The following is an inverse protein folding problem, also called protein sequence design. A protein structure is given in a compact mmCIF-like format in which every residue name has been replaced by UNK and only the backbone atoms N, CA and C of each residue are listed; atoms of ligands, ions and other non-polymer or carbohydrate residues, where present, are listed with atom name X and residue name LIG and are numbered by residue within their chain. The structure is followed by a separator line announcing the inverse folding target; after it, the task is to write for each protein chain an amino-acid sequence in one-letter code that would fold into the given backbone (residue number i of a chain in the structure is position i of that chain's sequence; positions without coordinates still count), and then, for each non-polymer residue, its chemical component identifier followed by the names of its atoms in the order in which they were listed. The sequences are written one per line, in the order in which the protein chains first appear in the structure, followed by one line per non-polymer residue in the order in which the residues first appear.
data_IF_124730078770
#
_entry.id   IF_124730078770
#
_cell.length_a   1.000
_cell.length_b   1.000
_cell.length_c   1.000
_cell.angle_alpha   90.00
_cell.angle_beta   90.00
_cell.angle_gamma   90.00
#
_symmetry.space_group_name_H-M   'P 1'
#
loop_
_entity.id
_entity.type
_entity.pdbx_description
1 polymer ?
#
# COMPACT_ATOMS: atom_id res chain seq x y z
N UNK A 1 27.61 -2.27 12.76
CA UNK A 1 26.54 -1.66 11.98
C UNK A 1 25.74 -1.44 12.73
N UNK A 2 24.77 -0.35 12.38
CA UNK A 2 23.52 -0.37 13.36
C UNK A 2 22.27 -1.23 12.63
N UNK A 3 21.52 -1.71 13.47
CA UNK A 3 20.65 -2.65 12.96
C UNK A 3 19.96 -1.39 11.68
N UNK A 4 19.62 -1.88 10.23
CA UNK A 4 18.96 -1.14 9.52
C UNK A 4 17.59 -0.20 9.95
N UNK A 5 17.16 0.92 9.37
CA UNK A 5 16.09 1.27 10.07
C UNK A 5 14.90 1.22 8.92
N UNK A 6 13.94 0.91 9.15
CA UNK A 6 12.77 0.94 8.05
C UNK A 6 12.00 1.67 8.84
N UNK A 7 11.41 2.82 8.51
CA UNK A 7 10.63 3.74 9.38
C UNK A 7 9.02 3.40 9.59
N UNK A 8 8.65 1.50 8.92
CA UNK A 8 7.54 1.29 9.25
C UNK A 8 7.10 0.51 10.63
N UNK A 9 8.57 0.87 11.02
CA UNK A 9 8.51 -0.23 12.38
C UNK A 9 8.83 0.93 13.71
N UNK A 10 8.45 2.56 13.59
CA UNK A 10 8.23 3.63 14.37
C UNK A 10 7.04 3.53 15.05
N UNK A 11 7.57 3.49 15.89
CA UNK A 11 5.86 3.05 17.45
C UNK A 11 5.22 4.79 17.38
N UNK A 12 6.27 5.95 17.68
CA UNK A 12 5.73 6.90 17.84
C UNK A 12 5.04 8.40 17.33
N UNK A 13 4.28 7.35 16.20
CA UNK A 13 3.72 8.41 15.18
C UNK A 13 2.67 7.59 14.38
N UNK A 14 1.90 8.63 13.85
CA UNK A 14 0.75 7.48 12.88
C UNK A 14 1.41 7.81 11.28
N UNK A 15 1.38 6.38 11.01
CA UNK A 15 2.04 6.37 9.70
C UNK A 15 1.21 6.64 8.32
N UNK A 16 2.05 7.69 7.66
CA UNK A 16 1.35 8.67 6.40
C UNK A 16 2.14 7.77 4.98
N UNK A 17 1.53 7.55 3.96
CA UNK A 17 1.76 6.64 2.89
C UNK A 17 1.61 7.54 1.84
N UNK A 18 1.87 6.78 0.59
CA UNK A 18 0.83 7.60 -0.64
C UNK A 18 0.46 5.74 -1.14
N UNK A 19 -0.57 5.49 -1.72
CA UNK A 19 -0.84 4.43 -2.38
C UNK A 19 -0.94 4.73 -4.20
N UNK A 20 -0.45 3.72 -5.25
CA UNK A 20 -0.93 4.03 -6.23
C UNK A 20 -0.42 4.88 -7.47
N UNK A 21 0.59 5.83 -6.83
CA UNK A 21 0.91 6.80 -7.72
C UNK A 21 1.74 5.65 -9.10
N UNK A 22 2.59 4.69 -8.97
CA UNK A 22 2.50 3.78 -10.29
C UNK A 22 1.35 3.54 -11.53
N UNK A 23 0.29 4.07 -10.68
CA UNK A 23 -0.60 3.52 -11.40
C UNK A 23 -1.73 4.69 -12.41
N UNK A 24 -1.77 5.05 -13.52
CA UNK A 24 -2.26 6.26 -14.38
C UNK A 24 -3.57 6.48 -13.65
N UNK A 25 -3.95 7.30 -13.08
CA UNK A 25 -4.87 8.59 -12.42
C UNK A 25 -4.71 8.05 -11.37
N UNK A 26 -3.60 7.60 -10.58
CA UNK A 26 -3.69 7.17 -8.93
C UNK A 26 -4.79 6.17 -8.60
N UNK A 27 -5.65 6.98 -7.59
CA UNK A 27 -6.84 6.00 -7.33
C UNK A 27 -8.29 6.65 -7.55
N UNK A 28 -7.37 7.95 -8.16
CA UNK A 28 -8.98 9.09 -8.64
C UNK A 28 -9.88 8.43 -10.31
N UNK A 29 -10.75 7.96 -10.48
CA UNK A 29 -11.33 6.89 -11.72
C UNK A 29 -12.03 8.38 -12.56
N UNK A 30 -11.11 9.51 -12.50
CA UNK A 30 -11.33 10.87 -13.27
C UNK A 30 -11.20 10.86 -14.90
N UNK A 31 -12.09 11.96 -15.54
CA UNK A 31 -11.56 12.08 -16.70
C UNK A 31 -11.17 13.62 -16.95
N UNK A 32 -11.06 14.16 -15.68
CA UNK A 32 -10.27 15.51 -15.89
C UNK A 32 -8.71 15.46 -16.45
N UNK A 33 -8.49 16.80 -17.02
CA UNK A 33 -6.98 16.84 -17.64
C UNK A 33 -6.02 16.72 -16.88
N UNK A 34 -6.27 17.32 -16.03
CA UNK A 34 -5.28 17.16 -14.65
C UNK A 34 -4.75 16.21 -13.70
N UNK A 35 -5.61 14.91 -13.81
CA UNK A 35 -5.35 13.14 -13.19
C UNK A 35 -4.46 12.97 -13.51
N UNK A 36 -3.50 12.27 -12.21
CA UNK A 36 -1.87 12.04 -12.12
C UNK A 36 -1.69 10.84 -13.77
N UNK A 37 -0.47 11.63 -13.64
CA UNK A 37 0.13 10.84 -14.69
C UNK A 37 1.50 9.88 -14.05
N UNK A 38 1.24 8.58 -14.56
CA UNK A 38 2.53 8.51 -13.52
C UNK A 38 3.42 8.03 -14.14
N UNK A 39 4.17 9.01 -14.87
CA UNK A 39 5.51 8.74 -15.41
C UNK A 39 6.41 8.71 -14.54
N UNK A 40 7.59 8.31 -14.80
CA UNK A 40 9.15 8.11 -13.72
C UNK A 40 9.72 9.39 -13.67
N UNK A 41 9.63 10.11 -13.94
CA UNK A 41 9.58 12.02 -13.49
C UNK A 41 8.60 12.04 -12.37
N UNK A 42 7.65 12.07 -12.66
CA UNK A 42 6.38 12.41 -12.01
C UNK A 42 6.92 11.91 -10.49
N UNK A 43 7.14 10.11 -10.56
CA UNK A 43 6.95 9.80 -9.52
C UNK A 43 8.28 9.78 -8.22
N UNK A 44 9.13 10.14 -9.85
CA UNK A 44 10.51 10.54 -8.47
C UNK A 44 9.88 12.13 -7.99
N UNK A 45 10.03 12.85 -8.63
CA UNK A 45 9.68 13.98 -8.41
C UNK A 45 8.54 13.91 -7.19
N UNK A 46 7.07 13.26 -6.80
CA UNK A 46 6.84 12.56 -5.62
C UNK A 46 7.44 12.17 -4.42
N UNK A 47 8.27 11.26 -4.88
CA UNK A 47 9.46 10.41 -3.83
C UNK A 47 10.11 10.97 -2.75
N UNK A 48 10.45 12.07 -3.79
CA UNK A 48 11.44 13.17 -3.51
C UNK A 48 10.56 14.27 -2.23
N UNK A 49 9.80 14.63 -2.85
CA UNK A 49 9.48 15.52 -1.81
C UNK A 49 8.49 14.89 -0.64
N UNK A 50 7.90 14.03 -1.23
CA UNK A 50 7.51 12.95 0.49
C UNK A 50 8.46 12.58 1.23
N UNK A 51 9.53 11.92 1.06
CA UNK A 51 10.82 11.35 1.47
C UNK A 51 11.36 12.80 2.19
N UNK A 52 11.42 14.07 1.75
CA UNK A 52 11.23 15.66 2.14
C UNK A 52 10.65 15.93 3.22
N UNK A 53 9.16 15.71 2.83
CA UNK A 53 8.25 16.02 4.05
C UNK A 53 7.92 15.03 4.95
N UNK A 54 8.85 13.73 5.28
CA UNK A 54 9.07 12.97 6.34
C UNK A 54 8.11 12.13 6.44
N UNK A 55 7.41 11.92 4.94
CA UNK A 55 6.11 10.74 4.17
C UNK A 55 6.81 9.40 4.86
N UNK A 56 6.28 8.29 5.47
CA UNK A 56 7.04 6.69 6.03
C UNK A 56 6.60 6.03 4.88
N UNK A 57 5.88 5.74 3.79
CA UNK A 57 6.26 4.81 2.95
C UNK A 57 5.51 5.34 1.76
N UNK A 58 5.56 4.42 0.26
CA UNK A 58 5.19 4.76 -1.06
C UNK A 58 4.69 3.06 -1.25
N UNK A 59 3.78 2.72 -1.27
CA UNK A 59 2.61 1.44 -1.51
C UNK A 59 2.18 1.06 -3.35
N UNK A 60 2.92 0.32 -4.51
CA UNK A 60 2.48 0.68 -5.66
C UNK A 60 1.24 -0.69 -5.55
N UNK A 61 0.39 -0.60 -6.69
CA UNK A 61 -0.25 -1.77 -6.98
C UNK A 61 0.23 -2.33 -8.42
N UNK A 62 0.48 -3.57 -8.22
CA UNK A 62 0.48 -4.63 -9.41
C UNK A 62 -0.26 -4.60 -10.09
N UNK A 63 -0.36 -4.60 -11.54
CA UNK A 63 -1.75 -4.53 -12.46
C UNK A 63 -0.59 -4.74 -13.81
N UNK A 64 -1.47 -5.49 -14.81
CA UNK A 64 -1.14 -5.66 -15.99
C UNK A 64 -2.26 -5.96 -16.79
N UNK A 65 -3.82 -5.35 -16.61
CA UNK A 65 -4.74 -5.00 -17.22
C UNK A 65 -5.17 -3.60 -16.79
N UNK A 66 -5.53 -2.90 -17.84
CA UNK A 66 -6.70 -1.67 -17.08
C UNK A 66 -8.30 -2.17 -16.68
N UNK A 67 -8.79 -1.16 -15.97
CA UNK A 67 -10.23 -1.41 -15.89
C UNK A 67 -11.09 -0.93 -16.95
N UNK A 68 -10.64 -0.72 -18.26
CA UNK A 68 -10.90 0.14 -19.33
C UNK A 68 -12.00 1.09 -19.11
N UNK A 69 -13.05 1.73 -19.67
CA UNK A 69 -13.45 3.13 -19.54
C UNK A 69 -12.84 3.94 -20.25
N UNK A 70 -13.06 5.46 -20.57
CA UNK A 70 -12.39 6.47 -21.65
C UNK A 70 -11.21 6.43 -21.33
N UNK A 71 -10.66 6.27 -20.24
CA UNK A 71 -9.47 6.40 -19.72
C UNK A 71 -8.27 5.58 -19.42
N UNK A 72 -8.86 4.43 -19.19
CA UNK A 72 -8.42 3.02 -19.33
C UNK A 72 -7.71 2.92 -18.03
N UNK A 73 -8.80 3.31 -16.90
CA UNK A 73 -7.96 3.38 -15.62
C UNK A 73 -7.24 2.36 -15.33
N UNK A 74 -6.22 2.47 -14.87
CA UNK A 74 -4.67 1.58 -14.61
C UNK A 74 -4.37 1.01 -15.76
N UNK A 75 -4.36 1.23 -17.11
CA UNK A 75 -4.16 0.69 -17.80
C UNK A 75 -2.44 0.87 -18.44
N UNK A 76 -2.24 2.16 -17.87
CA UNK A 76 -0.36 2.07 -17.64
C UNK A 76 -0.53 2.13 -16.33
N UNK A 77 0.99 1.17 -15.95
CA UNK A 77 1.56 0.76 -14.35
C UNK A 77 3.02 0.67 -14.78
N UNK A 78 3.86 1.33 -14.05
CA UNK A 78 4.96 0.95 -13.67
C UNK A 78 4.89 -0.24 -12.82
N UNK A 79 6.16 -0.92 -13.25
CA UNK A 79 6.33 -2.27 -12.65
C UNK A 79 6.54 -1.93 -11.18
N UNK A 80 6.09 -3.32 -9.92
CA UNK A 80 6.58 -2.54 -8.96
C UNK A 80 7.91 -2.81 -8.29
N UNK A 81 8.61 -3.70 -8.86
CA UNK A 81 10.16 -4.03 -8.42
C UNK A 81 11.11 -3.05 -9.06
N UNK A 82 10.77 -2.82 -10.09
CA UNK A 82 11.77 -1.89 -10.69
C UNK A 82 11.50 -0.40 -10.31
N UNK A 83 9.90 -0.49 -10.27
CA UNK A 83 9.85 0.88 -9.67
C UNK A 83 10.19 1.25 -8.37
N UNK A 84 10.12 0.21 -7.69
CA UNK A 84 10.92 0.47 -6.24
C UNK A 84 12.16 0.72 -5.75
N UNK A 85 12.81 -0.09 -6.70
CA UNK A 85 14.84 0.00 -6.66
C UNK A 85 14.94 1.10 -6.99
N UNK A 86 14.17 1.93 -7.92
CA UNK A 86 14.58 2.92 -8.67
C UNK A 86 14.34 4.54 -7.56
N UNK A 87 13.12 4.21 -6.96
CA UNK A 87 12.89 5.39 -5.68
C UNK A 87 13.58 4.60 -4.51
N UNK A 88 13.86 3.92 -4.35
CA UNK A 88 14.51 3.62 -3.06
C UNK A 88 16.35 4.08 -3.22
N UNK A 89 16.78 4.19 -4.38
CA UNK A 89 18.39 4.03 -4.96
C UNK A 89 18.05 6.47 -4.53
N UNK A 90 17.50 7.18 -5.17
CA UNK A 90 16.86 8.53 -5.12
C UNK A 90 16.41 9.49 -3.56
N UNK A 91 15.76 8.09 -2.82
CA UNK A 91 15.37 8.73 -1.75
C UNK A 91 16.24 8.20 -0.40
N UNK A 92 16.23 8.56 1.11
CA UNK A 92 17.15 8.65 1.99
C UNK A 92 16.44 7.98 3.24
N UNK A 93 15.07 8.27 3.67
CA UNK A 93 13.91 7.89 4.74
C UNK A 93 12.62 7.26 4.75
N UNK A 94 12.03 7.40 3.50
CA UNK A 94 10.97 7.02 3.09
C UNK A 94 10.78 5.44 2.68
N UNK A 95 10.22 4.69 3.29
CA UNK A 95 10.21 2.86 2.95
C UNK A 95 9.08 2.77 1.38
N UNK A 96 9.84 2.37 0.59
CA UNK A 96 9.09 1.45 -0.93
C UNK A 96 8.95 0.51 -0.82
N UNK A 97 7.55 -0.25 -0.98
CA UNK A 97 6.85 -1.12 -0.92
C UNK A 97 7.02 -1.65 -2.86
N UNK A 98 6.80 -2.89 -2.59
CA UNK A 98 6.78 -3.66 -3.87
C UNK A 98 5.79 -4.40 -3.96
N UNK A 99 4.86 -4.41 -4.36
CA UNK A 99 3.66 -5.49 -4.70
C UNK A 99 3.58 -6.86 -5.78
N UNK A 100 3.59 -8.06 -4.91
CA UNK A 100 4.06 -9.14 -5.68
C UNK A 100 3.05 -9.62 -5.60
N UNK A 101 2.05 -10.19 -6.34
CA UNK A 101 1.34 -11.71 -6.77
C UNK A 101 1.98 -13.33 -6.57
N UNK A 102 1.56 -13.73 -5.68
CA UNK A 102 2.71 -15.11 -5.39
C UNK A 102 2.40 -15.89 -6.69
N UNK A 103 1.73 -16.02 -7.18
CA UNK A 103 1.37 -16.98 -8.35
C UNK A 103 1.74 -16.63 -9.85
N UNK A 104 2.28 -15.20 -9.31
CA UNK A 104 3.16 -14.87 -10.63
C UNK A 104 4.49 -14.73 -11.21
N UNK A 105 4.93 -14.92 -10.16
CA UNK A 105 6.34 -14.78 -9.22
C UNK A 105 7.14 -15.78 -8.32
N UNK A 106 8.17 -16.34 -8.73
CA UNK A 106 9.27 -17.31 -8.19
C UNK A 106 9.30 -16.73 -6.58
N UNK A 107 9.33 -17.67 -5.56
CA UNK A 107 9.46 -16.56 -4.49
C UNK A 107 11.34 -16.80 -4.22
N UNK A 108 12.16 -17.29 -4.97
CA UNK A 108 13.62 -17.58 -5.13
C UNK A 108 13.86 -16.45 -5.78
N UNK A 109 13.28 -16.36 -6.46
CA UNK A 109 13.39 -14.75 -7.83
C UNK A 109 13.24 -13.78 -6.59
N UNK A 110 11.91 -13.83 -6.15
CA UNK A 110 11.23 -12.21 -5.54
C UNK A 110 12.29 -12.47 -4.01
N UNK A 111 12.51 -13.64 -3.24
CA UNK A 111 13.57 -12.93 -2.21
C UNK A 111 14.76 -12.31 -2.80
N UNK A 112 15.68 -13.03 -3.76
CA UNK A 112 17.09 -11.97 -4.27
C UNK A 112 16.49 -10.44 -4.56
N UNK A 113 15.31 -10.55 -5.03
CA UNK A 113 14.78 -9.02 -5.53
C UNK A 113 14.86 -8.17 -4.68
N UNK A 114 13.63 -8.60 -3.69
CA UNK A 114 13.55 -7.82 -2.40
C UNK A 114 14.92 -7.48 -1.84
N UNK A 115 16.02 -8.62 -1.56
CA UNK A 115 16.79 -8.73 -0.68
C UNK A 115 17.76 -7.15 -1.72
N UNK A 116 18.16 -7.32 -2.62
CA UNK A 116 18.62 -6.37 -3.37
C UNK A 116 18.21 -4.96 -3.73
N UNK A 117 17.14 -4.93 -3.69
CA UNK A 117 16.50 -3.70 -3.36
C UNK A 117 16.46 -3.05 -1.68
N UNK A 118 16.47 -3.58 -1.04
CA UNK A 118 16.91 -3.45 0.49
C UNK A 118 18.44 -3.19 0.96
N UNK A 119 19.32 -3.88 -0.07
CA UNK A 119 20.47 -3.09 -0.01
C UNK A 119 20.59 -2.03 -0.83
N UNK A 120 19.93 -1.69 -1.48
CA UNK A 120 19.51 -0.35 -2.57
C UNK A 120 19.10 0.22 -1.60
N UNK A 121 17.73 0.48 -0.90
CA UNK A 121 17.47 1.30 -0.23
C UNK A 121 18.17 1.11 1.21
N UNK A 122 19.32 0.65 1.70
CA UNK A 122 19.58 0.53 2.86
C UNK A 122 18.86 0.19 4.62
N UNK A 123 18.01 -1.07 3.84
CA UNK A 123 17.19 -1.03 4.94
C UNK A 123 15.71 -0.75 5.09
N UNK A 124 15.48 0.09 4.08
CA UNK A 124 13.68 0.87 3.46
C UNK A 124 13.01 -0.31 2.20
N UNK A 125 13.46 -1.29 2.47
CA UNK A 125 12.23 -1.84 1.25
C UNK A 125 11.26 -2.49 1.66
N UNK A 126 10.06 -2.91 1.19
CA UNK A 126 9.02 -3.60 2.07
C UNK A 126 8.06 -4.40 0.77
N UNK A 127 7.54 -5.71 1.44
CA UNK A 127 6.67 -5.78 0.56
C UNK A 127 5.34 -6.33 0.99
N UNK A 128 4.21 -6.26 -0.41
CA UNK A 128 2.64 -6.40 -0.30
C UNK A 128 2.77 -7.48 -0.83
N UNK A 129 2.09 -8.95 -0.09
CA UNK A 129 1.68 -9.96 -0.69
C UNK A 129 0.50 -10.09 -1.10
N UNK A 130 0.22 -10.31 -2.47
CA UNK A 130 -1.17 -10.36 -3.01
C UNK A 130 -1.03 -11.83 -3.72
N UNK A 131 -1.83 -12.83 -2.42
CA UNK A 131 -2.43 -14.28 -3.10
C UNK A 131 -2.90 -14.27 -4.24
N UNK A 132 -3.96 -13.51 -5.09
CA UNK A 132 -4.27 -13.11 -6.03
C UNK A 132 -5.81 -13.11 -5.97
N UNK A 133 -6.32 -12.01 -7.05
CA UNK A 133 -8.23 -11.99 -7.37
C UNK A 133 -8.84 -12.11 -8.20
N UNK A 134 -7.84 -11.06 -9.22
CA UNK A 134 -8.65 -10.80 -10.47
C UNK A 134 -8.01 -12.03 -11.57
N UNK A 135 -9.21 -12.31 -11.82
CA UNK A 135 -9.08 -13.79 -12.66
C UNK A 135 -8.48 -13.39 -14.06
N UNK A 136 -9.32 -12.18 -15.05
CA UNK A 136 -8.64 -11.54 -15.73
C UNK A 136 -7.46 -11.34 -16.57
N UNK A 137 -7.04 -10.77 -15.48
CA UNK A 137 -4.95 -10.52 -14.95
C UNK A 137 -4.33 -11.67 -15.51
N UNK A 138 -4.46 -12.73 -14.23
CA UNK A 138 -3.85 -14.20 -14.46
C UNK A 138 -4.38 -14.68 -15.87
N UNK A 139 -5.33 -14.54 -16.32
CA UNK A 139 -5.99 -14.77 -17.71
C UNK A 139 -4.61 -14.33 -18.86
N UNK A 140 -4.73 -13.25 -18.74
CA UNK A 140 -3.89 -12.19 -19.70
C UNK A 140 -1.96 -12.60 -19.38
N UNK A 141 -1.64 -13.23 -18.19
CA UNK A 141 -0.01 -13.33 -17.98
C UNK A 141 -0.34 -15.21 -18.43
N UNK A 142 -1.54 -15.61 -18.98
CA UNK A 142 -1.02 -17.28 -19.29
C UNK A 142 -1.30 -17.76 -18.02
N UNK A 143 -1.38 -17.73 -17.09
CA UNK A 143 -1.67 -17.78 -15.72
C UNK A 143 -2.85 -18.62 -15.13
N UNK A 144 -2.85 -20.03 -14.86
CA UNK A 144 -4.01 -20.46 -14.23
C UNK A 144 -4.20 -19.88 -12.53
N UNK A 145 -5.08 -18.72 -12.41
CA UNK A 145 -4.95 -18.56 -11.11
C UNK A 145 -5.87 -20.24 -10.22
N UNK A 146 -5.71 -20.50 -9.45
CA UNK A 146 -6.55 -21.35 -8.19
C UNK A 146 -7.87 -21.25 -8.23
N UNK A 147 -8.86 -21.81 -8.37
CA UNK A 147 -10.33 -21.45 -8.38
C UNK A 147 -11.02 -21.06 -6.73
N UNK A 148 -10.77 -21.69 -6.01
CA UNK A 148 -10.47 -21.45 -4.66
C UNK A 148 -9.84 -20.53 -3.87
N UNK A 149 -10.53 -20.40 -2.76
CA UNK A 149 -9.60 -19.50 -1.81
C UNK A 149 -8.15 -20.22 -0.69
N UNK A 150 -8.88 -21.24 -0.53
CA UNK A 150 -8.68 -22.12 0.52
C UNK A 150 -6.59 -22.37 -0.61
N UNK A 151 -6.48 -23.04 -1.46
CA UNK A 151 -4.99 -23.16 -2.38
C UNK A 151 -4.84 -22.32 -2.89
N UNK A 152 -5.05 -21.06 -2.63
CA UNK A 152 -4.41 -19.47 -3.22
C UNK A 152 -3.95 -19.26 -1.79
N UNK A 153 -4.30 -19.22 -0.74
CA UNK A 153 -3.66 -18.83 0.57
C UNK A 153 -3.03 -19.87 1.10
N UNK A 154 -3.06 -21.12 1.01
CA UNK A 154 -1.67 -22.34 0.81
C UNK A 154 -0.86 -21.95 0.05
N UNK A 155 -0.87 -22.09 -1.00
CA UNK A 155 0.14 -21.34 -1.86
C UNK A 155 0.99 -20.33 -1.43
N UNK A 156 0.36 -19.38 -1.45
CA UNK A 156 0.88 -17.79 -0.96
C UNK A 156 1.57 -17.87 0.65
N UNK A 157 1.13 -18.74 1.11
CA UNK A 157 1.95 -19.84 2.76
C UNK A 157 3.04 -20.31 2.43
N UNK A 158 3.19 -21.18 1.55
CA UNK A 158 4.35 -21.87 1.00
C UNK A 158 5.36 -21.03 0.39
N UNK A 159 4.81 -20.23 -0.48
CA UNK A 159 5.70 -18.85 -1.07
C UNK A 159 6.76 -18.27 0.12
N UNK A 160 6.01 -17.68 0.77
CA UNK A 160 6.44 -16.79 1.72
C UNK A 160 6.80 -17.24 2.92
N UNK A 161 6.73 -18.66 3.41
CA UNK A 161 7.89 -19.28 4.16
C UNK A 161 8.95 -19.18 3.91
N UNK A 162 9.43 -19.82 1.94
CA UNK A 162 10.36 -19.90 1.35
C UNK A 162 11.29 -18.45 1.26
N UNK A 163 10.26 -17.64 1.61
CA UNK A 163 11.18 -15.87 1.02
C UNK A 163 11.54 -15.66 2.60
N UNK A 164 11.00 -16.32 3.55
CA UNK A 164 11.41 -16.25 4.72
C UNK A 164 12.69 -16.69 5.19
N UNK A 165 12.88 -18.22 4.94
CA UNK A 165 13.76 -18.87 5.01
C UNK A 165 14.90 -18.56 4.15
N UNK A 166 15.01 -18.23 3.22
CA UNK A 166 16.14 -17.54 1.99
C UNK A 166 16.49 -16.12 3.08
N UNK A 167 15.59 -15.71 3.44
CA UNK A 167 16.34 -14.01 4.21
C UNK A 167 17.04 -14.35 5.43
N UNK A 168 16.48 -15.78 6.20
CA UNK A 168 16.96 -16.28 7.33
C UNK A 168 18.26 -17.27 7.57
N UNK A 169 18.50 -18.04 6.34
CA UNK A 169 19.22 -19.28 6.21
C UNK A 169 20.48 -18.86 5.81
N UNK A 170 21.87 -19.32 6.36
CA UNK A 170 23.16 -19.12 5.80
C UNK A 170 23.51 -19.72 4.82
N UNK A 171 23.17 -21.47 5.31
CA UNK A 171 23.80 -22.54 4.23
C UNK A 171 22.93 -22.80 2.98
N UNK A 172 23.10 -23.71 2.13
CA UNK A 172 22.37 -23.83 1.35
C UNK A 172 21.53 -25.20 1.82
N UNK A 173 19.82 -25.08 1.43
CA UNK A 173 18.87 -25.64 1.60
C UNK A 173 18.38 -26.30 0.50
N UNK A 174 17.65 -27.80 1.09
CA UNK A 174 16.73 -27.96 0.21
C UNK A 174 15.30 -27.83 0.45
N UNK A 175 14.45 -27.27 -1.03
CA UNK A 175 12.78 -27.80 -0.26
C UNK A 175 12.28 -28.71 -1.25
N UNK A 176 10.93 -28.84 -0.46
CA UNK A 176 10.55 -30.18 -0.90
C UNK A 176 9.14 -29.98 -0.18
N UNK A 177 7.86 -28.81 -0.72
CA UNK A 177 6.69 -28.75 -0.21
C UNK A 177 5.75 -29.26 -1.68
N UNK A 178 4.76 -28.77 -1.00
CA UNK A 178 3.49 -29.28 -2.39
C UNK A 178 3.30 -28.71 -3.82
N UNK A 179 3.84 -26.99 -3.23
CA UNK A 179 3.48 -26.30 -4.56
C UNK A 179 5.03 -25.88 -5.30
N UNK A 180 6.22 -25.97 -4.33
CA UNK A 180 7.72 -25.71 -5.03
C UNK A 180 8.61 -26.93 -4.34
N UNK A 181 9.30 -27.51 -5.31
CA UNK A 181 10.10 -28.24 -5.33
C UNK A 181 11.55 -27.67 -5.66
N UNK A 182 12.66 -27.55 -5.06
CA UNK A 182 14.19 -27.14 -5.58
C UNK A 182 15.13 -27.89 -4.50
N UNK A 183 16.67 -27.54 -5.35
CA UNK A 183 17.38 -27.80 -4.63
C UNK A 183 18.33 -27.28 -4.28
N UNK A 184 19.37 -27.19 -3.21
CA UNK A 184 20.71 -26.27 -3.71
C UNK A 184 20.58 -24.97 -3.28
N UNK A 185 19.81 -24.30 -2.54
CA UNK A 185 19.55 -22.85 -2.64
C UNK A 185 19.69 -22.52 -1.96
N UNK A 186 20.48 -20.92 -1.88
CA UNK A 186 20.65 -20.08 -0.45
C UNK A 186 20.24 -18.45 -0.59
N UNK A 187 19.39 -18.06 0.14
CA UNK A 187 19.36 -16.41 0.23
C UNK A 187 20.41 -15.84 0.61
N UNK A 188 21.56 -15.31 -0.71
CA UNK A 188 22.77 -14.35 -0.54
C UNK A 188 22.61 -13.37 -1.80
N UNK A 189 22.45 -12.14 -1.47
CA UNK A 189 22.52 -11.02 -0.46
C UNK A 189 21.57 -11.11 0.44
N UNK A 190 21.70 -10.92 2.29
CA UNK A 190 20.25 -11.30 2.44
C UNK A 190 19.82 -9.36 3.05
N UNK A 191 18.77 -9.17 3.12
CA UNK A 191 17.67 -7.64 3.72
C UNK A 191 18.73 -7.37 4.88
N UNK A 192 19.04 -6.51 5.18
CA UNK A 192 20.22 -5.51 6.08
C UNK A 192 19.44 -5.50 7.50
N UNK A 193 17.61 -5.68 7.04
CA UNK A 193 16.79 -5.34 8.39
C UNK A 193 16.16 -6.22 7.99
N UNK A 194 14.90 -6.03 9.07
CA UNK A 194 13.82 -6.51 9.30
C UNK A 194 12.76 -6.40 7.86
N UNK A 195 12.18 -6.20 6.48
CA UNK A 195 11.36 -6.08 5.39
C UNK A 195 10.06 -5.97 6.15
N UNK A 196 9.31 -4.71 6.36
CA UNK A 196 8.00 -4.45 6.17
C UNK A 196 7.04 -5.36 5.54
N UNK A 197 6.29 -6.57 6.06
CA UNK A 197 5.34 -7.83 5.36
C UNK A 197 3.85 -6.83 5.54
N UNK A 198 3.42 -6.35 4.14
CA UNK A 198 2.05 -6.02 3.47
C UNK A 198 0.89 -6.75 3.36
N UNK A 199 -0.35 -7.21 4.06
CA UNK A 199 -1.14 -8.13 3.00
C UNK A 199 -2.17 -7.20 3.15
N UNK A 200 -2.87 -7.33 1.43
CA UNK A 200 -4.46 -6.56 1.81
C UNK A 200 -5.50 -7.59 1.38
N UNK A 201 -6.21 -7.85 2.63
CA UNK A 201 -7.21 -8.87 2.89
C UNK A 201 -8.65 -8.52 3.30
N UNK A 202 -9.55 -8.72 2.77
CA UNK A 202 -11.08 -8.77 3.09
C UNK A 202 -11.67 -9.91 3.42
N UNK A 203 -11.24 -11.12 2.63
CA UNK A 203 -11.75 -12.47 3.32
C UNK A 203 -11.16 -12.90 4.46
N UNK A 204 -12.22 -13.84 5.04
CA UNK A 204 -11.42 -14.48 6.28
C UNK A 204 -10.20 -15.35 6.34
N UNK A 205 -10.36 -16.00 5.55
CA UNK A 205 -9.46 -16.79 5.12
C UNK A 205 -7.86 -16.02 4.80
N UNK A 206 -7.87 -14.57 4.16
CA UNK A 206 -6.59 -13.13 4.21
C UNK A 206 -7.03 -12.51 5.20
N UNK A 207 -7.89 -12.68 5.79
CA UNK A 207 -7.43 -12.16 7.33
C UNK A 207 -6.13 -12.95 8.33
N UNK A 208 -7.07 -14.17 8.40
CA UNK A 208 -6.54 -15.15 9.14
C UNK A 208 -4.74 -15.10 8.29
N UNK A 209 -4.89 -15.44 7.21
CA UNK A 209 -3.09 -15.42 6.51
C UNK A 209 -2.52 -14.11 7.18
N UNK A 210 -3.14 -12.88 6.88
CA UNK A 210 -2.16 -11.55 7.55
C UNK A 210 -2.29 -11.99 8.80
N UNK A 211 -2.90 -12.32 9.85
CA UNK A 211 -2.44 -12.31 11.28
C UNK A 211 -1.53 -12.95 11.88
N UNK A 212 -1.20 -14.02 10.69
CA UNK A 212 -0.24 -15.17 10.62
C UNK A 212 0.99 -14.86 10.35
N UNK A 213 0.96 -13.49 9.23
CA UNK A 213 2.40 -13.75 8.41
C UNK A 213 2.93 -12.02 8.10
N UNK A 214 1.79 -11.17 8.49
CA UNK A 214 2.35 -9.91 8.09
C UNK A 214 2.42 -8.66 9.26
N UNK A 215 2.80 -7.39 9.05
CA UNK A 215 3.44 -7.05 9.77
C UNK A 215 2.15 -5.46 10.06
N UNK A 216 1.36 -5.80 8.93
CA UNK A 216 0.66 -4.36 8.76
C UNK A 216 -0.66 -5.33 7.57
N UNK A 217 -1.83 -4.87 7.98
CA UNK A 217 -3.14 -5.51 7.31
C UNK A 217 -3.21 -4.63 7.10
N UNK A 218 -3.88 -4.21 5.08
CA UNK A 218 -4.43 -3.52 4.52
C UNK A 218 -5.54 -3.02 4.25
N UNK A 219 -6.53 -2.34 4.63
CA UNK A 219 -8.29 -2.55 4.40
C UNK A 219 -8.96 -1.30 4.58
N UNK A 220 -10.01 -1.40 3.56
CA UNK A 220 -10.52 0.22 3.68
C UNK A 220 -11.67 0.35 5.17
N UNK A 221 -11.20 1.62 5.09
CA UNK A 221 -12.21 2.12 6.45
C UNK A 221 -13.68 2.63 5.82
N UNK A 222 -14.78 1.78 6.16
CA UNK A 222 -16.10 2.10 5.64
C UNK A 222 -16.10 3.03 6.58
N UNK A 223 -16.81 2.23 7.59
CA UNK A 223 -17.06 3.15 8.76
C UNK A 223 -16.04 2.82 10.40
N UNK A 224 -16.14 3.66 10.82
CA UNK A 224 -14.98 3.67 11.75
C UNK A 224 -15.24 2.94 13.48
N UNK A 225 -16.64 3.31 13.59
CA UNK A 225 -16.77 2.78 14.53
C UNK A 225 -16.25 1.17 14.38
N UNK A 226 -16.82 0.81 13.54
CA UNK A 226 -16.71 -0.51 12.80
C UNK A 226 -15.77 -1.57 12.56
N UNK A 227 -14.59 -0.23 12.38
CA UNK A 227 -13.57 -0.43 11.67
C UNK A 227 -12.88 -0.60 13.18
N UNK A 228 -13.04 0.09 14.32
CA UNK A 228 -12.51 0.35 15.64
C UNK A 228 -12.43 -1.68 16.52
N UNK A 229 -14.02 -2.00 16.32
CA UNK A 229 -13.98 -3.30 16.43
C UNK A 229 -13.20 -4.63 15.93
N UNK A 230 -13.44 -4.40 14.22
CA UNK A 230 -12.41 -5.53 13.63
C UNK A 230 -11.25 -5.40 13.92
N UNK A 231 -10.54 -4.13 14.17
CA UNK A 231 -8.87 -3.79 14.49
C UNK A 231 -8.96 -4.65 16.04
N UNK A 232 -9.61 -4.43 17.02
CA UNK A 232 -9.49 -5.32 18.10
C UNK A 232 -9.20 -6.72 17.70
N UNK A 233 -10.73 -7.13 16.77
CA UNK A 233 -10.76 -8.66 16.97
C UNK A 233 -8.81 -9.20 16.30
N UNK A 234 -8.73 -8.39 14.97
CA UNK A 234 -7.72 -8.66 14.51
C UNK A 234 -6.14 -8.65 15.42
N UNK A 235 -6.08 -7.96 15.78
CA UNK A 235 -5.18 -8.01 17.21
C UNK A 235 -5.27 -8.71 18.32
N UNK A 236 -6.52 -9.41 18.50
CA UNK A 236 -6.54 -10.22 18.97
C UNK A 236 -5.89 -11.55 19.05
N UNK A 237 -6.17 -12.06 17.41
CA UNK A 237 -6.49 -13.40 16.67
C UNK A 237 -4.86 -13.23 16.69
N UNK A 238 -4.39 -12.01 16.37
CA UNK A 238 -2.65 -11.98 16.05
C UNK A 238 -1.81 -12.44 17.54
N UNK A 239 -2.52 -12.36 18.39
CA UNK A 239 -1.44 -12.51 19.75
C UNK A 239 -2.22 -14.27 20.07
N UNK A 240 -3.19 -14.63 19.72
CA UNK A 240 -3.31 -15.80 19.89
C UNK A 240 -2.58 -16.93 18.76
N UNK A 241 -2.16 -16.37 18.04
CA UNK A 241 -1.22 -16.69 16.82
C UNK A 241 0.41 -16.59 17.65
N UNK A 242 0.60 -15.85 18.51
CA UNK A 242 2.37 -15.22 19.37
C UNK A 242 2.82 -14.04 18.39
N UNK A 243 2.17 -13.18 17.61
CA UNK A 243 1.91 -12.28 16.74
C UNK A 243 1.47 -10.96 17.28
N UNK A 244 2.04 -9.93 16.69
CA UNK A 244 1.31 -8.82 16.38
C UNK A 244 1.10 -8.28 15.16
N UNK A 245 0.25 -7.74 14.59
CA UNK A 245 -0.06 -6.52 13.83
C UNK A 245 -0.82 -5.78 13.69
N UNK A 246 -0.34 -4.67 12.65
CA UNK A 246 -0.83 -3.22 12.71
C UNK A 246 -2.04 -2.91 11.88
N UNK A 247 -2.67 -2.15 11.22
CA UNK A 247 -3.90 -1.93 10.71
C UNK A 247 -3.68 -0.72 9.84
N UNK A 248 -3.38 -1.03 8.38
CA UNK A 248 -3.12 0.42 7.63
C UNK A 248 -4.25 0.20 6.60
N UNK A 249 -4.86 1.76 6.54
CA UNK A 249 -6.06 2.16 5.76
C UNK A 249 -5.60 2.82 4.28
N UNK A 250 -6.66 3.25 3.44
CA UNK A 250 -6.73 3.98 2.40
C UNK A 250 -7.45 5.48 2.55
N UNK A 251 -7.14 6.37 2.12
CA UNK A 251 -7.63 7.63 2.15
C UNK A 251 -7.57 8.31 0.77
N UNK A 252 -8.90 9.43 -0.09
CA UNK A 252 -8.56 9.56 -1.06
C UNK A 252 -8.56 11.47 0.31
N UNK A 253 -7.94 12.90 -0.96
CA UNK A 253 -8.01 13.81 -0.03
C UNK A 253 -7.83 14.75 -0.85
N UNK A 254 -9.26 15.89 -0.37
CA UNK A 254 -9.35 16.98 -1.14
C UNK A 254 -9.52 18.16 0.02
N UNK A 255 -7.91 18.59 -0.23
CA UNK A 255 -7.90 19.48 0.67
C UNK A 255 -7.85 21.07 0.25
N UNK A 256 -8.58 21.76 0.54
CA UNK A 256 -8.54 23.57 0.10
C UNK A 256 -9.07 24.17 1.17
N UNK A 257 -8.36 25.96 0.95
CA UNK A 257 -8.69 26.66 1.79
C UNK A 257 -10.29 26.84 2.43
N UNK A 258 -11.43 26.42 2.19
CA UNK A 258 -12.55 26.16 2.34
C UNK A 258 -13.10 25.07 2.00
N UNK A 259 -13.79 24.95 2.61
CA UNK A 259 -14.77 23.48 2.65
C UNK A 259 -15.82 23.47 1.20
N UNK A 260 -16.44 24.49 0.96
CA UNK A 260 -16.90 25.36 -0.43
C UNK A 260 -16.22 24.49 -1.32
N UNK A 261 -14.83 24.79 -1.84
CA UNK A 261 -14.01 24.54 -2.50
C UNK A 261 -13.83 23.58 -2.38
N UNK A 262 -13.35 22.81 -1.44
CA UNK A 262 -13.35 21.27 -1.49
C UNK A 262 -14.63 20.09 -2.29
N UNK A 263 -15.67 20.54 -1.58
CA UNK A 263 -16.67 19.67 -1.60
C UNK A 263 -16.69 20.06 -3.20
N UNK A 264 -17.09 21.42 -3.68
CA UNK A 264 -17.10 21.12 -5.32
C UNK A 264 -15.60 20.60 -6.47
N UNK A 265 -14.86 20.36 -6.01
CA UNK A 265 -14.03 20.20 -6.69
C UNK A 265 -13.90 18.60 -6.92
N UNK A 266 -14.50 17.87 -5.27
CA UNK A 266 -14.70 16.72 -5.27
C UNK A 266 -16.02 16.20 -5.95
N UNK A 267 -17.38 17.07 -6.66
CA UNK A 267 -18.14 16.69 -6.95
C UNK A 267 -17.65 17.06 -8.70
N UNK A 268 -16.96 18.06 -8.96
CA UNK A 268 -15.74 18.17 -10.18
C UNK A 268 -15.49 16.92 -11.00
N UNK A 269 -14.41 16.69 -9.91
CA UNK A 269 -13.88 15.36 -10.53
C UNK A 269 -14.16 13.66 -9.99
N UNK A 270 -14.96 13.53 -9.28
CA UNK A 270 -15.51 12.35 -8.69
C UNK A 270 -16.65 12.20 -9.53
N UNK A 271 -17.68 12.85 -9.62
CA UNK A 271 -19.18 13.11 -9.99
C UNK A 271 -19.18 13.31 -11.61
N UNK A 272 -18.87 14.60 -11.60
CA UNK A 272 -19.28 15.44 -13.07
C UNK A 272 -18.64 14.85 -14.40
N UNK A 273 -16.72 14.89 -13.98
CA UNK A 273 -16.32 14.03 -15.13
C UNK A 273 -15.14 12.27 -14.38
N UNK A 274 -16.17 12.33 -13.54
CA UNK A 274 -15.88 10.65 -13.09
C UNK A 274 -16.02 9.62 -14.77
N UNK A 275 -15.08 8.63 -14.73
CA UNK A 275 -15.16 7.80 -15.34
C UNK A 275 -16.21 6.61 -15.21
N UNK A 276 -17.41 6.98 -15.38
CA UNK A 276 -18.10 5.51 -14.77
C UNK A 276 -18.26 4.35 -15.48
N UNK A 277 -17.96 3.94 -16.64
CA UNK A 277 -18.00 3.07 -16.91
C UNK A 277 -16.43 2.29 -16.34
N UNK A 278 -15.21 2.72 -16.22
CA UNK A 278 -14.39 2.31 -15.16
C UNK A 278 -14.65 2.17 -13.98
N UNK A 279 -15.46 2.79 -13.26
CA UNK A 279 -16.21 2.87 -12.08
C UNK A 279 -16.63 1.37 -12.13
N UNK A 280 -17.53 1.33 -12.52
CA UNK A 280 -18.74 -0.19 -12.56
C UNK A 280 -18.04 -1.30 -13.05
N UNK A 281 -16.45 -1.08 -13.80
CA UNK A 281 -16.09 -2.04 -14.25
C UNK A 281 -14.64 -2.91 -12.91
N UNK A 282 -14.71 -1.54 -12.42
CA UNK A 282 -13.70 -1.87 -11.06
C UNK A 282 -14.80 -2.08 -9.94
N UNK A 283 -15.66 -2.23 -9.28
CA UNK A 283 -16.29 -2.31 -8.82
C UNK A 283 -17.36 -3.97 -9.10
N UNK A 284 -17.53 -3.93 -10.31
CA UNK A 284 -18.08 -4.99 -10.84
C UNK A 284 -16.64 -6.40 -10.58
N UNK A 285 -15.49 -5.96 -10.29
CA UNK A 285 -14.26 -7.19 -10.61
C UNK A 285 -14.59 -7.40 -8.60
N UNK A 286 -14.29 -6.01 -7.89
CA UNK A 286 -13.90 -6.43 -6.91
C UNK A 286 -15.20 -6.87 -6.02
N UNK A 287 -16.27 -6.66 -5.94
CA UNK A 287 -17.50 -7.88 -5.77
C UNK A 287 -18.09 -8.97 -6.21
N UNK A 288 -17.47 -9.23 -7.52
CA UNK A 288 -17.43 -10.68 -7.99
C UNK A 288 -16.74 -11.55 -6.73
N UNK A 289 -15.71 -11.44 -5.64
CA UNK A 289 -15.32 -11.68 -4.77
C UNK A 289 -15.22 -11.43 -3.59
N UNK A 290 -16.27 -10.11 -3.33
CA UNK A 290 -16.81 -10.27 -1.99
C UNK A 290 -17.78 -10.10 -1.55
N UNK A 291 -17.67 -11.67 -0.92
CA UNK A 291 -19.14 -12.28 -0.17
C UNK A 291 -20.04 -11.43 0.84
N UNK A 292 -19.38 -10.07 1.21
CA UNK A 292 -19.89 -9.29 2.34
C UNK A 292 -20.03 -8.17 2.38
N UNK A 293 -20.70 -7.48 1.02
CA UNK A 293 -21.04 -5.96 1.17
C UNK A 293 -22.82 -5.66 1.24
N UNK A 294 -23.07 -4.78 1.88
CA UNK A 294 -24.61 -4.82 1.94
C UNK A 294 -25.11 -4.32 0.52
N UNK A 295 -26.39 -4.80 0.29
CA UNK A 295 -26.46 -4.16 -1.23
C UNK A 295 -27.27 -2.55 -1.22
N UNK A 296 -27.97 -2.25 0.17
CA UNK A 296 -28.03 -0.74 0.34
C UNK A 296 -26.75 0.06 0.37
N UNK A 297 -25.62 -0.33 0.30
CA UNK A 297 -24.50 0.59 0.44
C UNK A 297 -23.91 0.85 -0.61
N UNK A 298 -24.40 0.51 -2.23
CA UNK A 298 -24.04 0.59 -3.32
C UNK A 298 -23.48 1.77 -3.81
N UNK A 299 -24.47 2.81 -3.54
CA UNK A 299 -24.44 4.06 -4.43
C UNK A 299 -23.11 4.82 -3.54
N UNK A 300 -23.07 4.32 -2.39
CA UNK A 300 -22.36 5.15 -1.35
C UNK A 300 -20.77 4.92 -1.69
N UNK A 301 -20.61 3.62 -1.73
CA UNK A 301 -19.51 2.88 -2.16
C UNK A 301 -18.93 3.25 -3.83
N UNK A 302 -19.84 3.11 -5.03
CA UNK A 302 -19.68 3.69 -6.22
C UNK A 302 -19.17 4.94 -6.14
N UNK A 303 -19.59 5.75 -5.46
CA UNK A 303 -19.31 7.10 -5.05
C UNK A 303 -17.98 7.52 -4.85
N UNK A 304 -17.34 6.43 -3.86
CA UNK A 304 -16.24 6.40 -3.05
C UNK A 304 -14.99 5.70 -4.17
N UNK A 305 -15.66 4.99 -5.06
CA UNK A 305 -14.42 3.93 -5.52
C UNK A 305 -14.43 5.27 -6.88
N UNK A 306 -15.55 6.32 -7.49
CA UNK A 306 -14.98 6.87 -8.35
C UNK A 306 -13.90 7.83 -7.89
N UNK A 307 -14.11 8.67 -5.96
CA UNK A 307 -13.15 9.37 -5.56
C UNK A 307 -12.04 8.80 -5.54
N UNK A 308 -11.82 8.11 -4.88
CA UNK A 308 -10.32 7.27 -4.49
C UNK A 308 -10.41 5.69 -4.19
N UNK A 309 -11.33 4.95 -5.10
CA UNK A 309 -10.95 3.06 -4.54
C UNK A 309 -11.54 2.78 -3.68
N UNK A 310 -12.43 3.73 -2.89
CA UNK A 310 -13.04 3.14 -1.82
C UNK A 310 -12.46 3.65 -0.38
N UNK A 311 -11.63 4.59 -0.65
CA UNK A 311 -10.67 4.94 0.57
C UNK A 311 -11.51 5.89 1.40
N UNK A 312 -11.09 6.01 2.56
CA UNK A 312 -11.35 7.20 3.85
C UNK A 312 -11.69 8.41 3.11
N UNK A 313 -12.44 9.57 3.34
CA UNK A 313 -12.89 10.43 2.46
C UNK A 313 -12.18 11.57 3.75
N UNK A 314 -10.34 12.33 2.85
CA UNK A 314 -10.27 13.11 3.77
C UNK A 314 -10.51 15.19 2.90
N UNK A 315 -11.71 15.39 3.22
CA UNK A 315 -12.68 16.66 2.04
C UNK A 315 -12.78 17.13 2.81
N UNK A 316 -12.32 18.63 2.56
CA UNK A 316 -12.40 19.91 3.25
C UNK A 316 -11.25 20.53 3.69
N UNK A 317 -11.26 21.36 4.88
CA UNK A 317 -9.98 22.44 4.96
C UNK A 317 -9.01 21.47 5.72
N UNK A 318 -7.83 22.49 5.84
CA UNK A 318 -6.76 21.78 6.77
C UNK A 318 -7.08 21.05 7.58
N UNK A 319 -8.20 22.02 8.22
CA UNK A 319 -8.15 21.44 9.51
C UNK A 319 -8.84 20.11 9.84
N UNK A 320 -10.26 20.18 8.90
CA UNK A 320 -10.85 19.18 8.72
C UNK A 320 -10.02 17.89 8.50
N UNK A 321 -9.18 17.48 7.55
CA UNK A 321 -8.46 17.08 6.92
C UNK A 321 -7.51 16.28 7.97
N UNK A 322 -7.27 17.02 8.88
CA UNK A 322 -6.02 16.64 10.18
C UNK A 322 -7.33 15.68 11.26
N UNK A 323 -8.06 16.36 11.74
CA UNK A 323 -9.44 16.03 12.55
C UNK A 323 -9.58 14.33 11.76
N UNK A 324 -9.99 14.21 10.75
CA UNK A 324 -10.15 12.75 9.90
C UNK A 324 -8.92 11.60 10.11
N UNK A 325 -7.39 12.31 9.32
CA UNK A 325 -6.43 11.81 10.03
C UNK A 325 -6.52 11.31 11.34
N UNK A 326 -7.07 11.96 12.73
CA UNK A 326 -7.07 12.07 14.20
C UNK A 326 -8.06 10.79 14.40
N UNK A 327 -8.97 11.33 14.06
CA UNK A 327 -10.36 9.95 13.79
C UNK A 327 -9.86 8.34 13.24
N UNK A 328 -8.59 8.56 12.12
CA UNK A 328 -8.39 7.60 11.82
C UNK A 328 -7.48 6.48 12.99
N UNK A 329 -6.25 7.34 13.80
CA UNK A 329 -5.84 6.98 14.63
C UNK A 329 -6.49 6.43 15.68
N UNK A 330 -7.66 6.96 16.28
CA UNK A 330 -8.63 6.79 17.57
C UNK A 330 -9.59 5.65 17.57
N UNK A 331 -9.94 5.32 15.56
CA UNK A 331 -10.41 4.19 15.09
C UNK A 331 -9.57 3.06 15.49
N UNK A 332 -8.06 3.36 15.98
CA UNK A 332 -7.18 2.09 15.76
C UNK A 332 -6.02 1.74 14.84
N UNK A 333 -6.59 2.61 13.54
CA UNK A 333 -5.62 2.51 12.78
C UNK A 333 -4.36 2.07 12.95
N UNK A 334 -2.88 2.16 12.52
CA UNK A 334 -1.84 2.61 12.41
C UNK A 334 -1.03 3.59 11.62
N UNK A 335 -2.21 3.79 10.42
CA UNK A 335 -1.46 4.43 9.33
C UNK A 335 -2.62 4.27 8.42
N UNK A 336 -2.71 5.65 7.53
CA UNK A 336 -3.31 5.54 6.14
C UNK A 336 -2.66 5.95 4.90
N UNK A 337 -2.69 5.73 3.41
CA UNK A 337 -2.10 5.83 2.68
C UNK A 337 -2.89 7.53 1.98
N UNK A 338 -2.51 8.58 1.31
CA UNK A 338 -2.95 9.36 0.95
C UNK A 338 -2.93 9.66 -0.66
N UNK A 339 -3.96 9.70 -1.14
CA UNK A 339 -4.35 9.84 -2.85
C UNK A 339 -4.59 11.08 -2.75
N UNK A 340 -4.44 11.33 -4.16
CA UNK A 340 -4.68 12.70 -4.51
C UNK A 340 -5.41 12.50 -6.06
N UNK A 341 -5.71 13.86 -6.59
CA UNK A 341 -6.03 13.53 -8.25
C UNK A 341 -4.59 13.75 -8.64
N UNK A 342 -4.08 14.85 -8.63
CA UNK A 342 -2.99 14.97 -9.08
C UNK A 342 -1.74 15.27 -7.68
N UNK A 343 -0.97 14.09 -7.78
CA UNK A 343 -0.26 14.12 -6.35
C UNK A 343 1.21 14.95 -6.56
N UNK A 344 1.16 15.45 -7.21
CA UNK A 344 2.90 16.63 -7.26
C UNK A 344 1.81 17.95 -7.17
N UNK A 345 0.80 18.20 -7.68
CA UNK A 345 0.29 19.50 -7.18
C UNK A 345 -0.20 19.71 -5.99
N UNK A 346 -1.10 18.77 -5.60
CA UNK A 346 -2.14 18.63 -4.29
C UNK A 346 -0.68 18.16 -2.93
N UNK A 347 -0.27 17.37 -2.90
CA UNK A 347 0.94 17.44 -2.08
C UNK A 347 1.50 18.43 -1.16
N UNK A 348 1.53 19.30 -1.76
CA UNK A 348 2.76 20.49 -1.23
C UNK A 348 1.46 21.49 -0.42
N UNK A 349 0.20 21.72 -0.93
CA UNK A 349 -0.63 21.92 0.02
C UNK A 349 -0.97 21.38 1.35
N UNK A 350 -0.97 20.09 0.83
CA UNK A 350 -1.79 19.18 2.33
C UNK A 350 0.10 19.27 3.10
N UNK A 351 1.38 18.88 2.64
CA UNK A 351 2.40 19.00 3.43
C UNK A 351 2.72 20.65 4.48
N UNK A 352 1.78 21.50 3.82
CA UNK A 352 2.70 22.86 4.11
C UNK A 352 1.09 23.77 4.98
N UNK A 353 0.16 22.89 5.56
CA UNK A 353 -1.30 23.00 6.32
C UNK A 353 -1.67 22.07 6.89
N UNK A 354 -1.68 20.60 6.78
CA UNK A 354 -2.11 19.76 7.30
C UNK A 354 -1.17 19.18 8.60
N UNK A 355 0.06 19.08 7.34
CA UNK A 355 1.08 18.37 8.64
C UNK A 355 1.60 18.84 9.79
N UNK A 356 1.37 20.40 9.44
CA UNK A 356 1.85 21.28 10.86
C UNK A 356 0.85 20.66 12.22
N UNK A 357 -0.16 20.78 11.84
CA UNK A 357 -1.68 20.52 12.62
C UNK A 357 -1.27 18.99 13.51
N UNK A 358 -1.31 18.24 12.74
CA UNK A 358 -0.67 16.58 13.31
C UNK A 358 0.42 16.52 14.08
N UNK A 359 1.38 17.62 13.65
CA UNK A 359 2.54 17.81 14.56
C UNK A 359 2.29 18.50 15.76
N UNK A 360 1.75 19.88 16.02
CA UNK A 360 1.07 20.14 17.44
C UNK A 360 0.27 19.20 17.80
N UNK A 361 -0.81 18.38 17.06
CA UNK A 361 -1.68 17.32 18.17
C UNK A 361 -0.69 16.27 18.40
N UNK A 362 0.48 16.31 18.54
CA UNK A 362 1.21 15.18 18.71
C UNK A 362 0.95 13.55 17.96
N UNK A 363 0.28 13.69 16.85
CA UNK A 363 -0.54 12.70 15.87
C UNK A 363 1.32 12.23 15.20
N UNK A 364 1.88 13.09 14.63
CA UNK A 364 3.26 12.78 13.74
C UNK A 364 4.53 13.60 14.13
N UNK A 365 5.14 13.91 15.23
CA UNK A 365 6.22 14.40 15.71
C UNK A 365 7.17 14.71 14.25
N UNK A 366 7.97 15.83 14.42
CA UNK A 366 9.14 15.82 12.93
C UNK A 366 10.02 14.98 13.33
N UNK A 367 10.37 14.20 12.38
CA UNK A 367 11.21 12.67 12.15
C UNK A 367 12.53 13.78 12.94
N UNK A 368 13.16 13.08 13.72
CA UNK A 368 14.46 13.60 14.28
C UNK A 368 15.59 12.77 13.65
N UNK A 369 15.97 13.27 12.30
CA UNK A 369 17.16 12.62 11.52
C UNK A 369 18.10 12.52 12.58
N UNK A 370 18.76 11.23 12.49
CA UNK A 370 19.93 10.56 13.13
C UNK A 370 20.73 11.40 12.62
N UNK A 371 21.49 12.47 12.73
CA UNK A 371 22.80 12.32 12.29
C UNK A 371 23.60 11.59 11.87
N UNK A 372 23.96 11.33 10.65
CA UNK A 372 25.07 10.37 10.55
C UNK A 372 26.44 10.84 10.75
N UNK A 373 26.90 10.57 12.53
CA UNK A 373 28.15 11.29 12.47
C UNK A 373 29.29 10.51 11.91
N UNK A 374 29.54 11.54 11.19
CA UNK A 374 30.62 11.11 10.40
C UNK A 374 32.10 10.32 10.75
N UNK A 375 31.93 9.36 11.66
CA UNK A 375 33.40 8.89 11.76
C UNK A 375 34.25 8.75 10.28
N UNK A 376 35.08 9.97 10.16
CA UNK A 376 36.25 10.14 8.92
C UNK A 376 36.81 8.93 8.76
N UNK A 377 36.86 8.23 7.55
CA UNK A 377 38.05 7.43 7.50
C UNK A 377 39.06 8.27 7.40
N UNK A 378 40.10 7.87 8.05
CA UNK A 378 41.53 7.85 8.19
C UNK A 378 41.94 6.37 7.77
#
# INVERSE_FOLDING_TARGET
MGAAYNPMFQKDRFLLGTFSSNCSSGLTVTKVEERWVNSWENNLKLAKMLDEAGIDFMLPIARWIGYGGETDFHGSVLETITWAAGLLAETRDIAIFSTIHTTANHPVVVAKQIATMDQIGQGRAGLNVVAGWNKPEYEALGIKLPDDHETRYEYAQEWLDIIKKLWKEKEYFDWDGDFFQFKHVKGDPRPLGEVPIVNAAGSAQGRDFATRNADFLFTPAIDLARSKEEIMELKEQAKTQGREVDVLTLSHVVCRPTEEEALKYLEYTAKTNADWVAVDNLVKLQFAHAQSFPHDLLGLIRDRFAAGHGGFPLVGTPQQVADGIIALAEAGFRGTTLSFVDYNAEFPYFRDHVLPILAERGLRPPRVRAELVGEGMK
#
